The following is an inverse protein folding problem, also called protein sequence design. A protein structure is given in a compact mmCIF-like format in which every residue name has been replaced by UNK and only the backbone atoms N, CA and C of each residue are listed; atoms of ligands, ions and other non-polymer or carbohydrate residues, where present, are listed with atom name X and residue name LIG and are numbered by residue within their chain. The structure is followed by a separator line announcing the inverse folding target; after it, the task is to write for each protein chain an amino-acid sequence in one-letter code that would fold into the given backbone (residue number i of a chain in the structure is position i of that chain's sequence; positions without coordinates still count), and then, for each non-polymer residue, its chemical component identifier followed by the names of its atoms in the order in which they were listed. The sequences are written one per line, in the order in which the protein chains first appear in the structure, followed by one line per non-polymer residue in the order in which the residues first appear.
data_IF_750838798390
#
_entry.id   IF_750838798390
#
_cell.length_a   1.000
_cell.length_b   1.000
_cell.length_c   1.000
_cell.angle_alpha   90.00
_cell.angle_beta   90.00
_cell.angle_gamma   90.00
#
_symmetry.space_group_name_H-M   'P 1'
#
loop_
_entity.id
_entity.type
_entity.pdbx_description
1 polymer ?
#
# COMPACT_ATOMS: atom_id res chain seq x y z
N UNK A 1 7.26 -3.12 4.18
CA UNK A 1 8.42 -2.37 4.31
C UNK A 1 8.61 -0.72 3.78
N UNK A 2 7.77 -0.09 2.97
CA UNK A 2 7.74 0.88 2.40
C UNK A 2 7.71 2.09 2.95
N UNK A 3 7.41 2.12 4.55
CA UNK A 3 6.63 2.97 5.50
C UNK A 3 7.96 3.32 6.26
N UNK A 4 8.83 2.66 6.42
CA UNK A 4 9.73 2.45 7.58
C UNK A 4 11.14 3.24 6.85
N UNK A 5 11.23 4.65 7.82
CA UNK A 5 12.61 4.88 7.21
C UNK A 5 14.23 4.40 8.09
N UNK A 6 15.02 4.49 7.61
CA UNK A 6 16.34 3.83 7.94
C UNK A 6 17.32 4.83 7.35
N UNK A 7 18.24 4.70 8.94
CA UNK A 7 19.58 5.28 8.85
C UNK A 7 20.49 5.58 7.72
N UNK A 8 20.25 5.07 6.40
CA UNK A 8 21.10 4.73 5.33
C UNK A 8 20.44 5.52 4.33
N UNK A 9 19.18 5.71 4.48
CA UNK A 9 18.36 7.01 3.04
C UNK A 9 19.16 7.79 3.38
N UNK A 10 18.55 7.82 1.53
CA UNK A 10 19.14 8.84 0.88
C UNK A 10 17.83 10.26 1.23
N UNK A 11 18.23 11.53 0.90
CA UNK A 11 16.56 12.55 0.76
C UNK A 11 15.96 12.10 -0.09
N UNK A 12 16.00 11.32 -1.38
CA UNK A 12 14.90 10.52 -2.46
C UNK A 12 14.24 9.74 -1.74
N UNK A 13 15.22 8.69 -1.05
CA UNK A 13 14.26 7.46 -0.13
C UNK A 13 13.79 7.92 1.05
N UNK A 14 14.14 9.33 1.69
CA UNK A 14 12.99 9.71 2.83
C UNK A 14 11.75 10.28 2.13
N UNK A 15 11.84 10.93 0.99
CA UNK A 15 10.51 11.66 0.44
C UNK A 15 9.73 10.61 -0.17
N UNK A 16 10.63 9.54 -0.40
CA UNK A 16 9.71 8.16 -1.15
C UNK A 16 8.67 7.38 0.33
N UNK A 17 9.39 7.29 1.32
CA UNK A 17 8.57 7.12 2.85
C UNK A 17 7.75 7.92 3.17
N UNK A 18 7.63 9.44 3.30
CA UNK A 18 6.67 10.06 3.75
C UNK A 18 5.44 9.70 2.21
N UNK A 19 5.76 9.31 0.94
CA UNK A 19 5.13 9.37 0.07
C UNK A 19 3.82 7.92 0.47
N UNK A 20 5.02 7.06 0.78
CA UNK A 20 4.25 5.68 1.43
C UNK A 20 3.63 6.36 2.41
N UNK A 21 3.73 6.89 3.21
CA UNK A 21 3.16 6.95 4.55
C UNK A 21 2.08 7.93 4.51
N UNK A 22 1.82 8.87 3.69
CA UNK A 22 1.00 9.63 3.09
C UNK A 22 -0.36 9.02 2.52
N UNK A 23 0.17 8.00 1.07
CA UNK A 23 -0.99 6.96 1.08
C UNK A 23 -1.56 6.30 1.31
N UNK A 24 -0.79 5.20 2.67
CA UNK A 24 -1.29 4.13 3.49
C UNK A 24 -2.56 5.27 4.38
N UNK A 25 -1.74 6.39 4.64
CA UNK A 25 -3.30 7.26 5.83
C UNK A 25 -4.03 7.44 4.86
N UNK A 26 -4.13 8.39 3.53
CA UNK A 26 -5.05 8.03 2.68
C UNK A 26 -6.42 6.92 3.09
N UNK A 27 -5.61 5.90 2.44
CA UNK A 27 -6.49 4.24 2.13
C UNK A 27 -7.17 4.19 3.61
N UNK A 28 -6.45 4.36 4.98
CA UNK A 28 -6.98 4.19 6.09
C UNK A 28 -8.10 5.02 6.49
N UNK A 29 -8.07 6.08 5.59
CA UNK A 29 -8.95 7.59 6.63
C UNK A 29 -10.50 7.00 5.58
N UNK A 30 -9.80 7.46 4.47
CA UNK A 30 -11.34 7.14 3.21
C UNK A 30 -11.80 6.06 2.94
N UNK A 31 -11.17 4.29 3.21
CA UNK A 31 -11.87 3.35 3.22
C UNK A 31 -11.90 2.65 4.33
N UNK A 32 -13.60 1.97 4.16
CA UNK A 32 -13.94 1.34 5.26
C UNK A 32 -13.68 0.19 4.94
N UNK A 33 -12.95 -0.97 5.81
CA UNK A 33 -13.15 -2.54 5.48
C UNK A 33 -12.09 -2.68 4.97
N UNK A 34 -11.43 -1.86 5.05
CA UNK A 34 -9.73 -2.02 4.16
C UNK A 34 -8.97 -3.84 4.38
N UNK A 35 -8.70 -4.31 3.50
CA UNK A 35 -8.12 -5.66 3.39
C UNK A 35 -6.99 -5.76 2.46
N UNK A 36 -5.99 -6.57 2.60
CA UNK A 36 -5.12 -6.84 1.81
C UNK A 36 -5.15 -8.60 1.18
N UNK A 37 -5.27 -8.29 -0.11
CA UNK A 37 -5.15 -9.99 -0.99
C UNK A 37 -3.67 -9.87 -1.36
N UNK A 38 -3.00 -11.59 -1.42
CA UNK A 38 -1.99 -12.03 -2.09
C UNK A 38 -2.56 -12.88 -2.76
N UNK A 39 -2.35 -13.13 -4.30
CA UNK A 39 -3.09 -14.05 -4.98
C UNK A 39 -1.32 -14.09 -5.91
N UNK A 40 -1.11 -15.78 -6.06
CA UNK A 40 0.33 -15.61 -6.74
C UNK A 40 1.03 -16.62 -5.56
N UNK A 41 2.29 -16.73 -6.65
CA UNK A 41 3.81 -17.33 -5.50
C UNK A 41 4.78 -17.11 -5.80
N UNK A 42 5.05 -16.82 -6.78
CA UNK A 42 6.80 -16.08 -7.22
C UNK A 42 6.30 -14.75 -7.76
N UNK A 43 5.24 -14.56 -8.60
CA UNK A 43 4.73 -13.41 -9.18
C UNK A 43 3.24 -13.11 -8.08
N UNK A 44 3.08 -12.94 -7.09
CA UNK A 44 2.21 -11.90 -6.33
C UNK A 44 1.42 -10.54 -6.47
N UNK A 45 0.52 -10.66 -7.31
CA UNK A 45 -0.51 -9.53 -7.04
C UNK A 45 -1.10 -9.41 -5.94
N UNK A 46 -0.84 -8.34 -5.46
CA UNK A 46 -1.38 -7.54 -4.20
C UNK A 46 -2.74 -6.53 -4.64
N UNK A 47 -3.63 -6.58 -4.00
CA UNK A 47 -4.57 -6.10 -4.22
C UNK A 47 -5.14 -5.14 -2.38
N UNK A 48 -4.95 -3.96 -2.68
CA UNK A 48 -5.79 -3.25 -1.18
C UNK A 48 -7.18 -3.00 -1.08
N UNK A 49 -7.72 -3.68 -0.98
CA UNK A 49 -9.33 -3.25 -1.32
C UNK A 49 -10.26 -2.74 -0.34
N UNK A 50 -10.88 -1.40 -0.27
CA UNK A 50 -11.90 -1.45 0.88
C UNK A 50 -13.12 -0.63 0.57
N UNK A 51 -14.62 -0.33 1.11
CA UNK A 51 -15.48 0.07 0.42
C UNK A 51 -15.22 1.73 0.81
N UNK A 52 -15.68 2.57 0.02
CA UNK A 52 -16.48 4.10 0.39
C UNK A 52 -17.80 4.57 1.16
N UNK A 53 -18.17 5.37 1.44
CA UNK A 53 -19.51 5.75 2.00
C UNK A 53 -20.47 5.56 1.18
N UNK A 54 -20.27 5.56 -0.06
CA UNK A 54 -21.10 5.04 -1.22
C UNK A 54 -21.78 3.15 -1.65
N UNK A 55 -20.21 2.15 -0.44
CA UNK A 55 -20.64 0.90 -0.72
C UNK A 55 -20.01 0.42 -1.66
N UNK A 56 -19.22 1.33 -2.26
CA UNK A 56 -18.40 0.76 -4.06
C UNK A 56 -17.03 0.46 -3.09
N UNK A 57 -16.56 -0.32 -4.16
CA UNK A 57 -15.51 -1.75 -3.41
C UNK A 57 -14.21 -0.56 -4.49
N UNK A 58 -13.22 0.09 -3.63
CA UNK A 58 -12.20 0.76 -4.94
C UNK A 58 -10.46 0.14 -3.90
N UNK A 59 -9.73 0.80 -4.33
CA UNK A 59 -8.54 0.25 -3.66
C UNK A 59 -7.24 0.39 -4.78
N UNK A 60 -5.83 -0.01 -4.32
CA UNK A 60 -5.19 0.17 -5.17
C UNK A 60 -4.50 -1.52 -5.73
N UNK A 61 -4.01 -1.52 -6.35
CA UNK A 61 -3.03 -2.96 -7.22
C UNK A 61 -1.65 -2.43 -7.14
N UNK A 62 -1.17 -3.23 -6.73
CA UNK A 62 0.51 -3.44 -7.22
C UNK A 62 0.97 -5.11 -7.27
N UNK A 63 2.37 -5.49 -7.81
CA UNK A 63 3.16 -6.81 -7.84
C UNK A 63 3.88 -6.91 -6.98
N UNK A 64 4.33 -7.88 -6.40
CA UNK A 64 5.85 -8.07 -5.74
C UNK A 64 6.22 -9.27 -6.30
N UNK A 65 7.70 -9.46 -6.23
CA UNK A 65 8.35 -11.06 -6.70
C UNK A 65 8.55 -11.56 -5.65
N UNK A 66 8.11 -12.24 -5.12
CA UNK A 66 9.67 -13.08 -4.27
C UNK A 66 10.02 -14.62 -4.91
N UNK A 67 11.43 -14.25 -4.78
CA UNK A 67 12.26 -15.44 -5.20
C UNK A 67 12.90 -16.29 -3.90
#
# INVERSE_FOLDING_TARGET
QATVARAWFDSRELILVERYRNLRDLLETTLEDLQVYRIGTVEIDVYLLGKTEDDQIIGVKTTIVET
#
